data_IF_669201169072
#
_entry.id   IF_669201169072
#
_cell.length_a   1.000
_cell.length_b   1.000
_cell.length_c   1.000
_cell.angle_alpha   90.00
_cell.angle_beta   90.00
_cell.angle_gamma   90.00
#
_symmetry.space_group_name_H-M   'P 1'
#
loop_
_entity.id
_entity.type
_entity.pdbx_description
1 polymer ?
#
# COMPACT_ATOMS: atom_id res chain seq x y z
N UNK A 1 -3.32 13.86 0.90
CA UNK A 1 -2.29 13.13 1.38
C UNK A 1 -0.60 13.94 1.57
N UNK A 2 0.08 13.85 2.57
CA UNK A 2 1.18 14.15 2.28
C UNK A 2 2.59 13.68 1.66
N UNK A 3 2.60 14.03 0.28
CA UNK A 3 3.76 13.34 -0.12
C UNK A 3 5.07 13.22 0.12
N UNK A 4 5.47 13.94 0.97
CA UNK A 4 7.03 14.04 1.58
C UNK A 4 6.77 12.89 2.21
N UNK A 5 6.21 12.69 3.26
CA UNK A 5 6.05 11.85 4.40
C UNK A 5 5.94 10.13 3.65
N UNK A 6 5.40 9.98 2.47
CA UNK A 6 5.31 8.69 1.51
C UNK A 6 6.41 8.37 1.03
N UNK A 7 7.33 9.45 0.23
CA UNK A 7 8.33 9.69 -0.30
C UNK A 7 9.49 8.75 0.61
N UNK A 8 9.48 9.44 2.05
CA UNK A 8 10.20 8.96 2.87
C UNK A 8 10.19 7.89 3.43
N UNK A 9 8.89 7.49 3.59
CA UNK A 9 8.50 6.22 3.97
C UNK A 9 9.02 5.18 3.25
N UNK A 10 8.61 5.15 1.39
CA UNK A 10 9.30 4.36 0.44
C UNK A 10 10.35 4.12 0.00
N UNK A 11 11.36 5.10 0.80
CA UNK A 11 13.13 5.09 0.38
C UNK A 11 13.21 4.30 1.67
N UNK A 12 12.64 4.34 2.85
CA UNK A 12 12.51 3.79 3.82
C UNK A 12 12.43 2.28 4.12
N UNK A 13 11.44 1.97 2.84
CA UNK A 13 11.05 0.58 2.99
C UNK A 13 11.71 -0.29 1.52
N UNK A 14 12.67 0.57 1.00
CA UNK A 14 13.58 0.01 -0.25
C UNK A 14 12.83 0.25 -1.36
N UNK A 15 11.73 1.21 -1.74
CA UNK A 15 11.05 1.26 -3.19
C UNK A 15 11.74 2.55 -3.43
N UNK A 16 11.11 2.46 -4.92
CA UNK A 16 11.49 3.73 -5.97
C UNK A 16 10.12 4.88 -5.30
N UNK A 17 11.07 6.11 -5.69
CA UNK A 17 9.90 7.38 -5.73
C UNK A 17 8.55 6.90 -6.11
N UNK A 18 7.73 7.07 -5.48
CA UNK A 18 5.97 7.65 -5.71
C UNK A 18 5.29 8.27 -6.67
N UNK A 19 4.82 7.40 -7.53
CA UNK A 19 4.11 8.08 -8.18
C UNK A 19 2.81 8.13 -7.65
N UNK A 20 1.95 10.00 -7.92
CA UNK A 20 1.05 10.33 -7.26
C UNK A 20 -0.09 9.99 -7.97
N UNK A 21 -1.38 9.74 -7.67
CA UNK A 21 -2.73 9.97 -8.65
C UNK A 21 -3.67 10.04 -7.77
N UNK A 22 -4.71 10.49 -8.55
CA UNK A 22 -5.92 11.42 -8.17
C UNK A 22 -7.36 10.49 -8.45
N UNK A 23 -8.19 10.61 -8.10
CA UNK A 23 -9.77 9.58 -9.02
C UNK A 23 -10.43 10.25 -7.88
N UNK A 24 -11.62 10.68 -9.11
CA UNK A 24 -12.70 11.65 -8.39
C UNK A 24 -14.03 10.00 -8.19
N UNK A 25 -14.31 9.93 -6.99
CA UNK A 25 -15.43 9.04 -6.81
C UNK A 25 -17.19 9.39 -7.55
N UNK A 26 -17.23 9.34 -8.78
CA UNK A 26 -18.27 9.09 -9.27
C UNK A 26 -19.28 8.35 -8.92
N UNK A 27 -20.36 8.49 -8.62
CA UNK A 27 -21.59 7.58 -8.41
C UNK A 27 -21.34 6.54 -7.27
N UNK A 28 -20.13 6.96 -5.87
CA UNK A 28 -20.57 6.34 -4.77
C UNK A 28 -21.60 7.05 -3.85
N UNK A 29 -22.21 5.90 -2.97
CA UNK A 29 -22.70 6.91 -2.36
C UNK A 29 -22.44 8.17 -1.37
N UNK A 30 -22.32 9.35 -1.71
CA UNK A 30 -21.91 10.84 -0.89
C UNK A 30 -22.09 10.91 0.48
N UNK A 31 -23.35 10.08 1.17
CA UNK A 31 -23.48 10.31 2.38
C UNK A 31 -22.85 9.64 3.21
N UNK A 32 -21.90 9.71 3.22
CA UNK A 32 -20.61 9.35 4.31
C UNK A 32 -19.22 9.78 3.72
N UNK A 33 -19.30 10.43 2.21
CA UNK A 33 -18.21 11.08 1.76
C UNK A 33 -18.26 12.08 0.80
N UNK A 34 -18.00 13.24 0.95
CA UNK A 34 -18.65 14.18 -0.29
C UNK A 34 -18.18 14.66 -1.28
N UNK A 35 -18.47 13.63 -2.27
CA UNK A 35 -18.02 14.15 -3.65
C UNK A 35 -16.23 13.77 -3.51
N UNK A 36 -15.65 13.03 -2.57
CA UNK A 36 -14.05 13.31 -2.51
C UNK A 36 -13.42 12.99 -3.59
N UNK A 37 -11.97 13.40 -3.80
CA UNK A 37 -11.03 13.18 -4.39
C UNK A 37 -10.18 11.98 -3.21
N UNK A 38 -9.97 10.93 -4.00
CA UNK A 38 -8.91 9.86 -3.30
C UNK A 38 -7.65 9.94 -4.33
N UNK A 39 -7.12 10.27 -3.04
CA UNK A 39 -4.70 10.65 -3.79
C UNK A 39 -4.53 9.46 -3.01
N UNK A 40 -3.70 8.81 -3.78
CA UNK A 40 -2.96 7.18 -4.03
C UNK A 40 -1.66 7.31 -4.61
N UNK A 41 -0.71 6.79 -4.18
CA UNK A 41 0.64 6.70 -4.19
C UNK A 41 1.32 5.66 -4.64
N UNK A 42 1.50 5.28 -5.60
CA UNK A 42 2.35 4.11 -6.00
C UNK A 42 3.85 3.92 -6.09
N UNK A 43 4.60 3.05 -5.79
CA UNK A 43 5.94 2.66 -6.00
C UNK A 43 6.16 1.25 -7.13
N UNK A 44 6.20 1.74 -7.91
CA UNK A 44 6.49 0.57 -9.12
C UNK A 44 7.85 0.01 -9.32
N UNK A 45 8.08 -0.95 -9.06
CA UNK A 45 9.53 -1.26 -10.02
C UNK A 45 9.04 -2.29 -10.59
N UNK A 46 8.38 -2.74 -10.97
CA UNK A 46 7.87 -3.29 -12.23
C UNK A 46 6.10 -3.57 -12.41
N UNK A 47 5.70 -4.02 -13.30
CA UNK A 47 4.62 -4.52 -13.18
C UNK A 47 3.95 -5.63 -12.86
N UNK A 48 5.34 -6.37 -12.28
CA UNK A 48 4.94 -7.40 -11.11
C UNK A 48 5.13 -7.28 -9.56
N UNK A 49 5.99 -5.73 -9.41
CA UNK A 49 5.92 -5.34 -8.13
C UNK A 49 5.50 -4.11 -8.10
N UNK A 50 4.68 -3.65 -6.98
CA UNK A 50 4.59 -2.60 -6.68
C UNK A 50 3.76 -2.40 -5.19
N UNK A 51 4.45 -1.12 -4.77
CA UNK A 51 4.03 -1.05 -3.05
C UNK A 51 2.47 0.40 -3.25
N UNK A 52 1.14 0.08 -3.05
CA UNK A 52 0.67 1.06 -3.10
C UNK A 52 0.35 1.44 -1.87
N UNK A 53 0.18 2.76 -1.80
CA UNK A 53 -0.37 3.93 -0.12
C UNK A 53 -1.33 4.52 -0.33
N UNK A 54 -2.47 4.98 0.30
CA UNK A 54 -3.50 5.53 -0.13
C UNK A 54 -3.95 6.36 1.11
N UNK A 55 -4.10 7.15 0.61
CA UNK A 55 -4.09 8.43 2.10
C UNK A 55 -5.96 8.44 2.55
N UNK A 56 -6.16 8.42 3.67
CA UNK A 56 -7.26 8.41 4.66
C UNK A 56 -8.20 9.52 4.46
N UNK A 57 -8.95 9.91 3.89
CA UNK A 57 -9.68 10.82 3.95
C UNK A 57 -10.24 11.53 5.73
N UNK A 58 -10.40 10.32 6.40
CA UNK A 58 -10.39 11.28 8.24
C UNK A 58 -9.51 12.05 9.00
N UNK A 59 -8.41 11.58 8.40
CA UNK A 59 -7.06 11.78 8.82
C UNK A 59 -6.11 12.03 7.84
N UNK A 60 -5.35 13.44 7.62
CA UNK A 60 -4.25 13.54 6.34
C UNK A 60 -3.13 12.74 7.27
N UNK A 61 -2.80 12.41 8.09
CA UNK A 61 -1.56 11.54 8.54
C UNK A 61 -1.96 10.32 8.82
N UNK A 62 -2.76 9.87 8.70
CA UNK A 62 -3.49 8.38 8.17
C UNK A 62 -3.29 7.85 7.28
N UNK A 63 -2.99 6.54 6.85
CA UNK A 63 -2.27 5.94 5.69
C UNK A 63 -2.91 4.39 5.52
N UNK A 64 -3.32 3.62 4.52
CA UNK A 64 -3.41 2.43 4.23
C UNK A 64 -2.33 1.87 3.20
N UNK A 65 -1.45 0.49 3.36
CA UNK A 65 -0.73 0.40 2.41
C UNK A 65 -0.40 -1.36 2.16
N UNK A 66 -0.36 -1.68 0.97
CA UNK A 66 0.07 -2.97 0.39
C UNK A 66 0.69 -3.37 -0.40
N UNK A 67 1.41 -4.21 -0.37
CA UNK A 67 2.37 -4.77 -1.59
C UNK A 67 1.72 -5.38 -2.14
N UNK A 68 1.72 -5.56 -3.71
CA UNK A 68 1.41 -6.43 -4.75
C UNK A 68 2.83 -7.05 -5.37
N UNK A 69 2.72 -8.49 -5.37
CA UNK A 69 3.86 -8.99 -6.02
C UNK A 69 3.05 -10.07 -7.19
N UNK A 70 2.62 -9.78 -7.78
CA UNK A 70 1.21 -10.28 -8.72
C UNK A 70 2.08 -11.53 -9.28
N UNK A 71 2.72 -11.63 -10.06
CA UNK A 71 3.30 -12.63 -10.94
C UNK A 71 3.39 -13.59 -9.86
N UNK A 72 3.99 -12.89 -8.77
CA UNK A 72 4.15 -14.49 -7.71
C UNK A 72 3.01 -14.64 -6.94
N UNK A 73 1.54 -14.23 -6.95
CA UNK A 73 0.98 -13.96 -6.23
C UNK A 73 0.58 -14.12 -5.15
N UNK A 74 1.29 -12.87 -4.48
CA UNK A 74 1.32 -12.36 -2.92
C UNK A 74 0.83 -11.15 -3.12
N UNK A 75 0.29 -10.89 -1.83
CA UNK A 75 -0.37 -9.52 -1.37
C UNK A 75 -0.22 -9.44 0.04
N UNK A 76 0.69 -7.97 0.34
CA UNK A 76 0.25 -8.27 2.25
C UNK A 76 -0.96 -8.50 3.07
N UNK A 77 -1.84 -8.09 2.11
CA UNK A 77 -2.54 -7.44 3.09
C UNK A 77 -2.22 -5.83 3.47
N UNK A 78 -3.76 -4.94 3.31
CA UNK A 78 -4.15 -3.61 4.10
C UNK A 78 -3.29 -3.41 5.39
N UNK A 79 -2.56 -2.79 5.56
CA UNK A 79 -2.19 -2.32 7.00
C UNK A 79 -2.76 -0.57 6.69
N UNK A 80 -3.03 -0.07 8.97
CA UNK A 80 -3.03 1.24 8.21
C UNK A 80 -1.61 1.72 9.39
N UNK A 81 -1.56 2.72 8.77
CA UNK A 81 -0.32 3.46 9.99
C UNK A 81 -0.81 4.95 9.78
N UNK A 82 0.18 5.71 10.77
CA UNK A 82 0.43 7.12 11.13
C UNK A 82 1.67 7.63 10.51
N UNK A 83 1.70 8.88 9.50
CA UNK A 83 2.72 9.09 9.50
C UNK A 83 2.73 10.93 9.86
N UNK A 84 3.37 11.04 11.10
CA UNK A 84 3.36 12.61 11.66
C UNK A 84 4.06 12.97 10.86
N UNK A 85 4.30 14.49 11.55
CA UNK A 85 6.02 15.88 11.16
C UNK A 85 6.86 15.23 11.47
N UNK A 86 7.03 14.47 12.57
CA UNK A 86 8.69 14.32 13.18
C UNK A 86 9.50 12.88 12.28
N UNK A 87 10.21 13.05 12.36
CA UNK A 87 11.19 12.81 11.23
C UNK A 87 11.43 11.21 12.12
N UNK A 88 11.47 11.17 13.60
CA UNK A 88 11.81 9.63 14.17
C UNK A 88 10.55 8.73 14.57
N UNK A 89 9.62 9.49 14.30
CA UNK A 89 8.22 9.01 14.39
C UNK A 89 8.11 8.14 13.32
N UNK A 90 8.59 8.74 12.11
CA UNK A 90 8.28 8.06 10.84
C UNK A 90 9.32 7.23 10.47
N UNK A 91 11.14 7.03 11.16
CA UNK A 91 11.82 6.18 10.96
C UNK A 91 10.92 4.91 12.09
N UNK A 92 10.84 5.21 13.00
CA UNK A 92 9.99 4.31 13.89
C UNK A 92 8.96 3.05 13.23
N UNK A 93 8.19 3.99 12.57
CA UNK A 93 6.68 3.54 11.67
C UNK A 93 7.25 3.18 10.46
N UNK A 94 8.40 3.56 10.22
CA UNK A 94 9.01 2.31 8.78
C UNK A 94 9.51 0.97 9.15
N UNK A 95 10.01 1.16 10.69
CA UNK A 95 10.88 -0.16 10.74
C UNK A 95 9.67 -0.79 11.45
N UNK A 96 9.13 -0.51 11.79
CA UNK A 96 7.44 -1.48 12.45
C UNK A 96 6.68 -1.97 10.70
N UNK A 97 6.74 -0.93 10.27
CA UNK A 97 6.28 -1.68 8.91
C UNK A 97 7.16 -2.85 8.02
N UNK A 98 8.12 -2.50 8.25
CA UNK A 98 9.35 -3.48 7.27
C UNK A 98 8.91 -4.58 7.01
N UNK A 99 8.46 -5.22 8.14
CA UNK A 99 8.12 -6.99 7.95
C UNK A 99 7.33 -7.43 7.11
N UNK A 100 6.38 -6.29 6.92
CA UNK A 100 5.41 -6.52 5.85
C UNK A 100 5.80 -6.31 4.13
N UNK A 101 6.39 -4.60 4.34
CA UNK A 101 6.29 -4.15 3.15
C UNK A 101 7.43 -4.07 2.36
N UNK A 102 8.73 -4.19 3.20
CA UNK A 102 10.19 -4.02 2.80
C UNK A 102 10.28 -4.43 1.58
N UNK A 103 11.09 -4.24 0.23
CA UNK A 103 11.24 -4.45 -0.85
C UNK A 103 11.62 -5.70 -0.86
N UNK A 104 12.69 -6.10 0.23
CA UNK A 104 13.68 -6.99 0.37
C UNK A 104 13.04 -8.49 0.42
N UNK A 105 11.75 -8.72 0.81
CA UNK A 105 10.78 -9.50 1.02
C UNK A 105 10.39 -9.89 -0.56
N UNK A 106 10.79 -9.17 -1.59
CA UNK A 106 9.84 -9.47 -2.64
C UNK A 106 11.19 -9.82 -3.82
N UNK A 107 12.63 -9.23 -3.69
CA UNK A 107 12.89 -9.23 -4.65
C UNK A 107 13.75 -10.47 -5.26
N UNK A 108 13.50 -11.52 -4.31
CA UNK A 108 14.31 -13.02 -5.03
C UNK A 108 13.30 -14.22 -4.41
N UNK A 109 13.87 -15.54 -4.81
CA UNK A 109 12.91 -16.13 -4.96
C UNK A 109 12.79 -17.44 -3.41
N UNK A 110 13.83 -17.04 -3.09
CA UNK A 110 13.86 -17.23 -1.64
C UNK A 110 13.25 -16.29 -0.47
N UNK A 111 13.61 -15.24 -1.04
CA UNK A 111 13.06 -14.34 0.09
C UNK A 111 11.72 -13.92 0.00
N UNK A 112 10.79 -14.13 -1.70
CA UNK A 112 9.01 -14.43 -1.52
C UNK A 112 8.93 -15.91 -0.58
N UNK A 113 9.51 -16.73 -0.55
CA UNK A 113 9.58 -18.34 0.02
C UNK A 113 9.14 -18.20 1.12
N UNK A 114 10.63 -17.34 2.04
CA UNK A 114 9.77 -16.84 3.08
C UNK A 114 9.24 -16.20 3.93
N UNK A 115 8.63 -14.75 2.94
CA UNK A 115 7.91 -14.76 3.50
C UNK A 115 6.49 -14.52 3.46
N UNK A 116 6.19 -15.92 2.44
CA UNK A 116 4.82 -16.61 2.73
C UNK A 116 4.38 -17.72 3.28
N UNK A 117 5.86 -18.57 3.85
CA UNK A 117 5.86 -18.81 5.10
C UNK A 117 5.74 -18.38 6.54
N UNK A 118 6.18 -17.28 6.67
CA UNK A 118 5.44 -15.88 7.87
C UNK A 118 4.15 -15.62 7.63
N UNK A 119 3.95 -15.30 6.72
CA UNK A 119 2.40 -14.82 6.53
C UNK A 119 1.65 -15.57 5.15
N UNK A 120 1.12 -16.51 6.03
CA UNK A 120 0.24 -18.02 5.22
C UNK A 120 -0.90 -17.08 4.26
N UNK A 121 -1.37 -16.05 4.85
CA UNK A 121 -2.83 -15.34 4.39
C UNK A 121 -2.43 -14.19 2.89
N UNK A 122 -0.95 -14.01 2.78
CA UNK A 122 -0.48 -13.45 1.84
C UNK A 122 -0.48 -13.79 0.21
N UNK A 123 -0.78 -15.10 0.06
CA UNK A 123 -0.98 -15.96 -1.17
C UNK A 123 -2.44 -15.89 -1.64
N UNK A 124 -2.28 -16.35 -2.98
CA UNK A 124 -3.49 -16.59 -3.74
C UNK A 124 -4.11 -15.16 -4.31
N UNK A 125 -3.10 -14.20 -4.69
CA UNK A 125 -3.66 -13.04 -5.25
C UNK A 125 -3.39 -12.87 -6.28
N UNK A 126 -4.18 -13.20 -7.40
CA UNK A 126 -4.08 -13.45 -9.10
C UNK A 126 -4.45 -11.62 -9.33
N UNK A 127 -4.21 -11.15 -10.56
CA UNK A 127 -4.72 -10.03 -11.36
C UNK A 127 -6.24 -10.34 -11.70
N UNK A 128 -6.66 -11.39 -11.92
CA UNK A 128 -7.91 -11.77 -11.73
C UNK A 128 -8.93 -11.26 -10.82
N UNK A 129 -8.11 -11.81 -9.42
CA UNK A 129 -8.89 -11.93 -8.07
C UNK A 129 -8.81 -10.23 -7.86
N UNK A 130 -7.38 -9.41 -8.01
CA UNK A 130 -7.32 -7.30 -8.28
C UNK A 130 -8.50 -7.08 -8.91
N UNK A 131 -8.80 -7.88 -9.86
CA UNK A 131 -9.69 -6.71 -11.24
C UNK A 131 -11.01 -6.97 -10.44
N UNK A 132 -11.58 -8.31 -10.09
CA UNK A 132 -12.83 -9.10 -9.44
C UNK A 132 -12.81 -8.07 -7.86
N UNK A 133 -12.12 -7.84 -7.29
CA UNK A 133 -12.40 -7.87 -5.78
C UNK A 133 -11.94 -5.93 -6.04
N UNK A 134 -12.02 -5.75 -7.22
CA UNK A 134 -11.58 -3.97 -7.58
C UNK A 134 -10.10 -4.04 -7.53
N UNK A 135 -8.97 -3.52 -8.45
CA UNK A 135 -7.77 -2.72 -8.22
C UNK A 135 -8.14 -1.88 -6.80
N UNK A 136 -6.98 -1.80 -5.53
CA UNK A 136 -7.13 -1.34 -4.30
C UNK A 136 -7.16 -0.24 -4.08
N UNK A 137 -7.41 0.29 -5.01
CA UNK A 137 -7.73 1.77 -4.52
C UNK A 137 -9.07 2.12 -3.50
N UNK A 138 -9.69 0.86 -3.46
CA UNK A 138 -11.15 0.95 -2.95
C UNK A 138 -11.45 -0.16 -2.01
N UNK A 139 -10.38 -1.01 -1.61
CA UNK A 139 -10.95 -1.87 -0.61
C UNK A 139 -10.25 -1.60 0.82
N UNK A 140 -11.72 -0.18 1.60
CA UNK A 140 -11.46 0.14 2.82
C UNK A 140 -12.89 0.03 3.25
N UNK A 141 -13.99 -0.61 2.58
CA UNK A 141 -14.85 -0.44 3.23
C UNK A 141 -15.94 -2.11 2.98
N UNK A 142 -15.00 -2.81 3.03
CA UNK A 142 -15.79 -4.51 3.21
C UNK A 142 -14.60 -4.95 4.63
N UNK A 143 -14.48 -5.02 6.26
CA UNK A 143 -14.49 -5.38 7.22
C UNK A 143 -15.34 -4.51 8.43
#
# INVERSE_FOLDING_TARGET
MNRLYVQQLAQRLGWIEPEFFNHRLEGWPTENYGAELVEWAECRISESFFLQVNGLPQNIEDYSLCVYAIRYQICSGWRSIRLTSDDQQRQEVARKAAPFFDFKHFSTSEARACYRREFPHSKGYSWKRIQVEGAPHFMQQIL
#
